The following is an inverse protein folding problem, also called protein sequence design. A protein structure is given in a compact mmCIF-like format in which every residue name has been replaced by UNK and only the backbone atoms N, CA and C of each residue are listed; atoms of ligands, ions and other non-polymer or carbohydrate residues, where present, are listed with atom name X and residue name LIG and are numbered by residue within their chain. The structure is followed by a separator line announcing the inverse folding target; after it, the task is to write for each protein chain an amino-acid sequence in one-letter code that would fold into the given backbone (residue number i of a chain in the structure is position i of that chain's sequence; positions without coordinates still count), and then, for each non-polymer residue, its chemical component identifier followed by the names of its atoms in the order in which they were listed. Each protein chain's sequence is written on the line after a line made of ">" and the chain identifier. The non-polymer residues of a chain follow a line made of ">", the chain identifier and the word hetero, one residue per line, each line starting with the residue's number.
data_IF_078148173642
#
_entry.id   IF_078148173642
#
_cell.length_a   1.000
_cell.length_b   1.000
_cell.length_c   1.000
_cell.angle_alpha   90.00
_cell.angle_beta   90.00
_cell.angle_gamma   90.00
#
_symmetry.space_group_name_H-M   'P 1'
#
loop_
_entity.id
_entity.type
_entity.pdbx_description
1 polymer ?
#
# COMPACT_ATOMS: atom_id res chain seq x y z
N UNK A 1 -15.61 -10.80 71.87
CA UNK A 1 -14.44 -10.56 71.38
C UNK A 1 -14.57 -11.54 70.55
N UNK A 2 -15.03 -12.48 70.25
CA UNK A 2 -15.41 -13.63 69.07
C UNK A 2 -15.35 -13.00 67.88
N UNK A 3 -16.52 -12.07 67.87
CA UNK A 3 -17.10 -11.66 66.21
C UNK A 3 -15.80 -10.92 65.82
N UNK A 4 -14.94 -10.38 66.33
CA UNK A 4 -13.66 -9.42 65.59
C UNK A 4 -12.50 -10.38 65.33
N UNK A 5 -12.31 -11.32 66.23
CA UNK A 5 -11.34 -12.65 65.80
C UNK A 5 -11.85 -13.11 64.13
N UNK A 6 -13.16 -13.50 64.42
CA UNK A 6 -13.61 -14.22 63.16
C UNK A 6 -13.52 -13.29 62.27
N UNK A 7 -13.76 -12.25 61.94
CA UNK A 7 -13.84 -10.73 61.05
C UNK A 7 -12.49 -10.85 60.34
N UNK A 8 -11.24 -11.04 61.29
CA UNK A 8 -9.51 -10.81 61.01
C UNK A 8 -9.28 -11.75 60.17
N UNK A 9 -9.50 -12.97 60.44
CA UNK A 9 -9.39 -14.46 59.71
C UNK A 9 -9.93 -14.53 58.55
N UNK A 10 -11.06 -13.54 58.20
CA UNK A 10 -12.01 -13.81 57.24
C UNK A 10 -11.20 -12.81 56.15
N UNK A 11 -10.82 -11.73 56.71
CA UNK A 11 -9.91 -10.60 55.53
C UNK A 11 -8.44 -11.66 55.46
N UNK A 12 -7.96 -11.70 56.49
CA UNK A 12 -6.44 -12.19 56.10
C UNK A 12 -6.98 -13.29 55.14
N UNK A 13 -7.84 -14.20 55.02
CA UNK A 13 -7.95 -15.37 54.22
C UNK A 13 -7.91 -14.84 52.76
N UNK A 14 -8.64 -13.45 52.48
CA UNK A 14 -8.91 -12.85 51.60
C UNK A 14 -7.45 -12.16 50.40
N UNK A 15 -6.88 -12.05 51.45
CA UNK A 15 -5.42 -11.86 51.23
C UNK A 15 -4.50 -12.74 50.49
N UNK A 16 -5.02 -14.15 50.55
CA UNK A 16 -4.06 -14.96 50.34
C UNK A 16 -4.16 -15.44 49.17
N UNK A 17 -5.28 -14.94 48.53
CA UNK A 17 -5.45 -15.58 47.40
C UNK A 17 -5.02 -14.51 45.62
N UNK A 18 -3.74 -15.04 45.47
CA UNK A 18 -3.10 -14.22 44.19
C UNK A 18 -1.62 -14.10 44.37
N UNK A 19 -1.16 -15.08 44.68
CA UNK A 19 0.26 -15.69 44.32
C UNK A 19 0.48 -16.65 43.46
N UNK A 20 0.20 -16.67 42.33
CA UNK A 20 0.33 -16.84 41.56
C UNK A 20 1.77 -16.86 41.03
N UNK A 21 2.55 -17.73 41.58
CA UNK A 21 4.67 -17.23 41.38
C UNK A 21 4.09 -18.46 40.24
N UNK A 22 3.95 -18.42 39.04
CA UNK A 22 4.17 -18.58 38.18
C UNK A 22 5.84 -17.68 37.25
N UNK A 23 6.49 -18.08 37.57
CA UNK A 23 7.67 -17.24 37.59
C UNK A 23 8.01 -17.75 35.72
N UNK A 24 7.08 -18.36 35.05
CA UNK A 24 7.36 -18.83 33.94
C UNK A 24 7.28 -17.78 32.85
N UNK A 25 8.66 -16.98 32.71
CA UNK A 25 8.38 -16.24 31.30
C UNK A 25 8.23 -16.83 30.34
N UNK A 26 7.20 -15.69 29.46
CA UNK A 26 6.26 -16.67 28.58
C UNK A 26 7.55 -16.63 27.24
N UNK A 27 8.14 -16.06 27.64
CA UNK A 27 9.42 -16.56 26.04
C UNK A 27 9.80 -17.75 26.29
N UNK A 28 9.80 -18.44 27.38
CA UNK A 28 10.48 -19.95 27.60
C UNK A 28 9.75 -21.16 26.96
N UNK A 29 8.21 -20.70 26.93
CA UNK A 29 7.61 -21.21 25.98
C UNK A 29 7.38 -21.12 24.47
N UNK A 30 7.44 -22.14 23.07
CA UNK A 30 7.10 -21.53 21.78
C UNK A 30 6.03 -20.49 21.57
N UNK A 31 4.48 -20.98 22.19
CA UNK A 31 3.56 -19.88 22.37
C UNK A 31 3.81 -18.78 22.35
N UNK A 32 4.22 -18.33 23.93
CA UNK A 32 4.43 -16.89 24.16
C UNK A 32 5.54 -16.31 23.57
N UNK A 33 6.52 -17.63 22.84
CA UNK A 33 7.60 -16.77 21.54
C UNK A 33 6.66 -16.04 20.03
N UNK A 34 5.92 -16.72 19.93
CA UNK A 34 4.98 -17.09 18.87
C UNK A 34 4.62 -15.37 18.76
N UNK A 35 3.62 -15.33 20.02
CA UNK A 35 2.83 -14.26 20.32
C UNK A 35 3.76 -12.95 20.98
N UNK A 36 4.33 -13.18 21.24
CA UNK A 36 5.75 -12.13 21.62
C UNK A 36 6.34 -11.62 20.71
N UNK A 37 6.65 -12.66 19.26
CA UNK A 37 7.26 -12.06 17.67
C UNK A 37 6.10 -11.52 17.26
N UNK A 38 4.73 -11.99 17.31
CA UNK A 38 3.36 -11.18 16.61
C UNK A 38 3.60 -9.62 17.08
N UNK A 39 3.39 -9.78 18.42
CA UNK A 39 3.45 -8.48 18.74
C UNK A 39 4.20 -7.40 18.57
N UNK A 40 5.24 -7.86 18.57
CA UNK A 40 7.04 -6.69 17.78
C UNK A 40 6.73 -6.73 16.49
N UNK A 41 6.04 -7.30 16.02
CA UNK A 41 6.50 -7.20 14.16
C UNK A 41 4.59 -6.40 14.50
N UNK A 42 3.61 -6.47 14.69
CA UNK A 42 2.46 -5.39 15.25
C UNK A 42 3.25 -3.95 15.60
N UNK A 43 3.95 -3.86 16.37
CA UNK A 43 4.59 -2.40 17.11
C UNK A 43 5.34 -2.05 15.82
N UNK A 44 6.12 -2.71 15.25
CA UNK A 44 6.88 -2.08 14.28
C UNK A 44 6.03 -1.51 12.85
N UNK A 45 5.32 -2.21 12.46
CA UNK A 45 4.14 -1.86 11.42
C UNK A 45 3.96 -0.54 12.19
N UNK A 46 2.96 -0.48 13.54
CA UNK A 46 2.16 0.60 13.95
C UNK A 46 2.81 2.08 14.04
N UNK A 47 4.62 1.80 13.75
CA UNK A 47 5.44 2.79 13.80
C UNK A 47 5.62 3.38 12.42
N UNK A 48 5.88 2.15 11.38
CA UNK A 48 5.95 2.54 10.55
C UNK A 48 5.44 3.24 9.89
N UNK A 49 3.92 2.99 9.85
CA UNK A 49 2.39 3.82 9.71
C UNK A 49 2.24 4.75 10.19
N UNK A 50 2.93 5.53 11.70
CA UNK A 50 3.33 6.82 12.04
C UNK A 50 4.25 7.32 11.49
N UNK A 51 5.05 7.23 10.33
CA UNK A 51 6.37 7.67 9.42
C UNK A 51 7.63 7.36 10.52
N UNK A 52 7.71 6.45 11.96
CA UNK A 52 8.41 6.73 12.63
C UNK A 52 10.18 5.32 12.09
N UNK A 53 10.00 5.33 10.82
CA UNK A 53 11.28 4.27 10.20
C UNK A 53 12.21 3.79 11.41
N UNK A 54 12.90 4.69 12.61
CA UNK A 54 14.11 4.26 13.31
C UNK A 54 13.18 3.48 14.38
N UNK A 55 12.25 4.22 14.74
CA UNK A 55 11.66 2.87 15.92
C UNK A 55 11.06 1.76 15.69
N UNK A 56 10.51 2.03 14.26
CA UNK A 56 10.18 0.61 13.80
C UNK A 56 10.90 -0.59 13.55
N UNK A 57 12.32 -0.60 13.58
CA UNK A 57 13.19 -1.67 13.00
C UNK A 57 13.92 -2.15 14.70
N UNK A 58 13.38 -1.64 15.82
CA UNK A 58 13.82 -2.29 17.08
C UNK A 58 12.93 -2.85 17.18
N UNK A 59 11.74 -3.03 17.53
CA UNK A 59 10.51 -4.23 17.45
C UNK A 59 10.71 -5.10 16.25
N UNK A 60 10.89 -4.50 15.38
CA UNK A 60 11.18 -5.54 14.33
C UNK A 60 12.54 -6.65 14.66
N UNK A 61 13.39 -5.85 14.64
CA UNK A 61 15.09 -6.87 15.07
C UNK A 61 14.52 -7.72 15.97
N UNK A 62 14.06 -7.22 17.10
CA UNK A 62 13.33 -8.52 18.46
C UNK A 62 12.51 -9.44 17.81
N UNK A 63 11.60 -9.05 16.98
CA UNK A 63 10.85 -10.33 16.17
C UNK A 63 11.60 -11.22 15.85
N UNK A 64 12.99 -10.80 14.28
CA UNK A 64 13.70 -11.87 14.14
C UNK A 64 14.56 -12.91 14.90
N UNK A 65 14.96 -11.76 16.40
CA UNK A 65 16.12 -12.44 17.26
C UNK A 65 14.99 -13.94 17.62
N UNK A 66 13.82 -13.97 17.40
CA UNK A 66 12.53 -15.04 17.92
C UNK A 66 12.40 -15.65 17.30
N UNK A 67 12.45 -15.15 15.38
CA UNK A 67 12.64 -16.24 14.44
C UNK A 67 13.07 -15.71 13.47
N UNK A 68 14.24 -15.59 13.12
CA UNK A 68 15.15 -15.05 11.93
C UNK A 68 14.67 -15.46 10.74
N UNK A 69 13.84 -16.45 9.90
CA UNK A 69 13.01 -16.67 9.02
C UNK A 69 11.55 -16.06 8.76
N UNK A 70 10.88 -15.40 9.76
CA UNK A 70 9.77 -14.84 9.88
C UNK A 70 9.54 -13.77 8.86
N UNK A 71 8.87 -14.15 7.56
CA UNK A 71 8.21 -13.26 6.69
C UNK A 71 7.42 -12.34 6.80
N UNK A 72 6.90 -12.23 8.13
CA UNK A 72 6.47 -10.90 8.25
C UNK A 72 7.05 -9.69 8.72
N UNK A 73 7.68 -10.14 9.61
CA UNK A 73 9.15 -9.39 10.40
C UNK A 73 10.45 -8.84 9.18
N UNK A 74 10.46 -9.63 8.38
CA UNK A 74 11.44 -9.56 7.01
C UNK A 74 10.55 -8.65 6.14
N UNK A 75 9.05 -8.79 5.81
CA UNK A 75 8.02 -8.17 4.93
C UNK A 75 8.50 -6.38 5.56
N UNK A 76 8.34 -6.31 6.90
CA UNK A 76 8.03 -4.85 7.25
C UNK A 76 9.35 -4.49 7.47
N UNK A 77 10.79 -4.70 7.80
CA UNK A 77 12.18 -4.21 7.30
C UNK A 77 11.83 -3.78 5.94
N UNK A 78 12.13 -4.62 5.04
CA UNK A 78 11.54 -4.35 4.09
C UNK A 78 11.18 -3.04 3.28
N UNK A 79 9.61 -2.64 3.93
CA UNK A 79 9.23 -1.63 3.69
C UNK A 79 9.62 -0.29 4.89
N UNK A 80 10.40 -0.66 6.26
CA UNK A 80 11.07 0.34 6.63
C UNK A 80 12.30 1.04 5.82
N UNK A 81 13.28 -0.22 5.06
CA UNK A 81 14.34 0.23 4.52
C UNK A 81 14.27 0.85 3.14
N UNK A 82 12.59 0.27 2.43
CA UNK A 82 12.32 1.56 1.34
C UNK A 82 11.83 2.55 1.86
N UNK A 83 11.40 3.10 2.74
CA UNK A 83 10.85 4.50 3.30
C UNK A 83 12.33 4.91 3.70
N UNK A 84 13.57 4.66 4.39
CA UNK A 84 14.57 5.03 4.42
C UNK A 84 15.64 4.82 2.93
N UNK A 85 14.80 5.08 1.79
CA UNK A 85 15.83 4.78 0.44
C UNK A 85 16.96 3.73 0.70
N UNK A 86 16.73 3.16 1.11
CA UNK A 86 17.88 1.74 1.14
C UNK A 86 17.42 0.63 0.42
N UNK A 87 17.39 1.06 -0.92
CA UNK A 87 16.60 -0.10 -1.73
C UNK A 87 17.13 -1.65 -1.48
N UNK A 88 19.20 -1.38 -1.35
CA UNK A 88 19.59 -2.80 -1.19
C UNK A 88 18.87 -3.59 -0.49
N UNK A 89 18.74 -2.84 0.77
CA UNK A 89 18.26 -3.52 2.22
C UNK A 89 16.74 -3.71 1.38
N UNK A 90 16.10 -3.23 1.45
CA UNK A 90 14.63 -3.92 1.04
C UNK A 90 14.67 -4.47 0.18
N UNK A 91 14.95 -4.54 -0.86
CA UNK A 91 15.10 -5.75 -1.74
C UNK A 91 15.32 -6.94 -0.98
N UNK A 92 16.50 -7.51 -0.11
CA UNK A 92 17.20 -8.36 0.50
C UNK A 92 16.14 -8.82 1.46
N UNK A 93 15.61 -7.73 2.27
CA UNK A 93 14.62 -8.71 3.51
C UNK A 93 13.13 -8.85 2.29
N UNK A 94 12.87 -8.45 1.48
CA UNK A 94 11.33 -8.82 0.36
C UNK A 94 11.65 -10.44 0.24
N UNK A 95 12.96 -10.47 -0.33
CA UNK A 95 13.27 -11.67 -0.72
C UNK A 95 13.16 -12.69 0.58
N UNK A 96 14.18 -12.65 1.66
CA UNK A 96 13.92 -13.13 2.72
C UNK A 96 12.31 -13.35 3.43
N UNK A 97 11.79 -12.20 3.46
CA UNK A 97 9.96 -12.71 3.42
C UNK A 97 9.17 -14.04 2.32
N UNK A 98 9.69 -13.62 1.03
CA UNK A 98 9.42 -14.32 0.36
C UNK A 98 9.57 -15.99 0.14
N UNK A 99 11.06 -16.23 0.54
CA UNK A 99 11.97 -17.46 0.97
C UNK A 99 11.11 -18.15 1.84
N UNK A 100 10.38 -17.90 3.03
CA UNK A 100 9.68 -18.52 4.05
C UNK A 100 8.29 -18.01 3.56
N UNK A 101 7.31 -17.47 2.87
CA UNK A 101 6.37 -17.51 2.85
C UNK A 101 6.09 -16.99 0.73
N UNK A 102 6.17 -17.97 -0.02
CA UNK A 102 6.31 -17.61 -1.38
C UNK A 102 4.87 -17.33 -2.04
N UNK A 103 3.81 -17.52 -1.06
CA UNK A 103 2.91 -17.12 -2.14
C UNK A 103 1.80 -16.23 -1.24
N UNK A 104 2.20 -15.81 -0.51
CA UNK A 104 1.95 -14.25 0.21
C UNK A 104 1.70 -13.05 -0.64
N UNK A 105 0.07 -13.29 -1.18
CA UNK A 105 -0.30 -12.15 -2.00
C UNK A 105 -0.01 -10.71 -1.21
N UNK A 106 0.01 -10.50 -0.03
CA UNK A 106 0.57 -9.30 0.58
C UNK A 106 1.80 -8.58 0.63
N UNK A 107 3.03 -10.04 0.23
CA UNK A 107 4.24 -9.52 0.11
C UNK A 107 4.35 -9.40 -0.71
N UNK A 108 4.02 -10.37 -2.00
CA UNK A 108 4.11 -10.39 -3.47
C UNK A 108 3.66 -8.74 -3.98
N UNK A 109 2.60 -8.45 -3.39
CA UNK A 109 2.23 -7.70 -3.89
C UNK A 109 2.82 -5.98 -3.28
N UNK A 110 3.17 -5.89 -2.18
CA UNK A 110 4.61 -5.15 -1.68
C UNK A 110 5.91 -4.94 -2.43
N UNK A 111 6.71 -5.99 -2.14
CA UNK A 111 7.52 -6.26 -2.94
C UNK A 111 7.15 -5.69 -4.89
N UNK A 112 6.09 -6.02 -5.46
CA UNK A 112 5.93 -5.43 -6.44
C UNK A 112 5.71 -4.24 -6.72
N UNK A 113 5.42 -3.60 -5.52
CA UNK A 113 5.07 -2.21 -5.80
C UNK A 113 7.02 -1.39 -5.67
N UNK A 114 7.54 -2.10 -4.06
CA UNK A 114 8.89 -1.76 -4.67
C UNK A 114 9.22 -1.59 -5.57
N UNK A 115 9.39 -3.04 -6.41
CA UNK A 115 10.42 -2.78 -7.90
C UNK A 115 9.69 -1.78 -8.74
N UNK A 116 8.58 -1.54 -8.55
CA UNK A 116 7.35 -0.76 -9.34
C UNK A 116 8.51 0.90 -9.22
N UNK A 117 8.59 1.08 -7.92
CA UNK A 117 9.46 2.42 -7.39
C UNK A 117 10.90 2.64 -8.36
N UNK A 118 11.41 1.46 -8.01
CA UNK A 118 12.84 1.01 -8.51
C UNK A 118 13.12 1.25 -10.10
N UNK A 119 11.61 0.96 -10.67
CA UNK A 119 11.54 0.85 -11.93
C UNK A 119 12.21 -0.37 -12.95
N UNK A 120 12.14 -1.12 -12.36
CA UNK A 120 12.27 -2.77 -12.06
C UNK A 120 10.58 -3.51 -12.79
N UNK A 121 10.45 -2.62 -14.04
CA UNK A 121 8.79 -3.14 -14.39
C UNK A 121 8.42 -4.17 -14.57
N UNK A 122 9.68 -5.27 -14.79
CA UNK A 122 9.39 -6.58 -15.72
C UNK A 122 9.22 -7.43 -14.33
N UNK A 123 9.81 -7.35 -13.53
CA UNK A 123 10.26 -7.94 -12.17
C UNK A 123 8.78 -7.51 -11.17
N UNK A 124 8.66 -6.02 -10.75
CA UNK A 124 7.12 -5.92 -10.64
C UNK A 124 6.07 -6.42 -11.24
N UNK A 125 5.80 -6.64 -12.50
CA UNK A 125 4.98 -7.58 -13.52
C UNK A 125 4.81 -8.59 -12.76
N UNK A 126 5.49 -9.04 -12.39
CA UNK A 126 5.51 -10.92 -12.14
C UNK A 126 4.95 -11.18 -10.68
N UNK A 127 5.72 -10.23 -9.83
CA UNK A 127 5.06 -10.28 -8.82
C UNK A 127 3.70 -9.65 -8.28
N UNK A 128 3.32 -8.89 -8.89
CA UNK A 128 1.96 -8.23 -8.99
C UNK A 128 0.83 -9.67 -9.28
N UNK A 129 1.35 -10.19 -10.83
CA UNK A 129 0.76 -11.25 -11.55
C UNK A 129 0.86 -12.41 -10.34
N UNK A 130 1.82 -12.87 -9.42
CA UNK A 130 2.08 -13.90 -8.73
C UNK A 130 0.81 -13.38 -7.48
N UNK A 131 0.74 -12.30 -6.74
CA UNK A 131 -0.02 -11.83 -6.29
C UNK A 131 -1.94 -11.75 -6.32
N UNK A 132 -2.25 -12.18 -7.87
CA UNK A 132 -3.05 -11.91 -8.53
C UNK A 132 -3.94 -13.04 -8.52
N UNK A 133 -3.06 -14.20 -8.40
CA UNK A 133 -3.23 -15.82 -8.57
C UNK A 133 -4.31 -15.97 -7.19
N UNK A 134 -4.23 -15.45 -6.16
CA UNK A 134 -4.94 -15.76 -5.10
C UNK A 134 -5.92 -14.75 -5.30
N UNK A 135 -7.35 -15.91 -5.02
CA UNK A 135 -8.59 -15.33 -5.89
C UNK A 135 -9.38 -14.77 -4.23
N UNK A 136 -8.86 -14.84 -3.16
CA UNK A 136 -9.71 -14.28 -1.79
C UNK A 136 -8.46 -13.28 -1.10
N UNK A 137 -8.10 -13.26 -1.96
CA UNK A 137 -6.74 -11.73 -1.54
C UNK A 137 -7.61 -10.10 -1.55
N UNK A 138 -8.31 -9.86 -0.37
CA UNK A 138 -8.76 -8.61 -0.26
C UNK A 138 -8.97 -7.16 -0.75
N UNK A 139 -7.06 -7.30 -1.16
CA UNK A 139 -6.72 -6.22 -2.51
C UNK A 139 -6.33 -6.27 -3.10
N UNK A 140 -6.68 -7.36 -3.87
CA UNK A 140 -6.83 -7.89 -5.02
C UNK A 140 -6.82 -7.15 -6.40
N UNK A 141 -8.04 -6.21 -6.12
CA UNK A 141 -8.43 -4.62 -7.35
C UNK A 141 -7.07 -3.87 -7.12
N UNK A 142 -6.38 -3.73 -6.15
CA UNK A 142 -5.41 -2.94 -6.06
C UNK A 142 -4.21 -3.71 -6.70
N UNK A 143 -3.98 -5.25 -6.84
CA UNK A 143 -2.98 -5.51 -7.78
C UNK A 143 -3.45 -5.74 -8.73
N UNK A 144 -4.81 -5.68 -9.73
CA UNK A 144 -5.11 -5.03 -10.94
C UNK A 144 -4.21 -4.49 -11.46
N UNK A 145 -5.10 -2.97 -10.42
CA UNK A 145 -4.84 -1.66 -11.31
C UNK A 145 -2.82 -1.50 -11.11
N UNK A 146 -2.13 -2.28 -10.30
CA UNK A 146 -0.64 -1.78 -10.06
C UNK A 146 -0.09 -3.10 -11.05
N UNK A 147 -0.97 -3.91 -11.65
CA UNK A 147 -0.25 -4.73 -13.29
C UNK A 147 -0.73 -3.89 -13.85
N UNK A 148 -2.50 -2.64 -14.02
CA UNK A 148 -2.25 -2.36 -15.42
C UNK A 148 -1.49 -1.24 -15.64
N UNK A 149 -1.19 -0.26 -14.35
CA UNK A 149 0.22 0.82 -13.90
C UNK A 149 1.46 -0.08 -14.68
N UNK A 150 1.89 -1.13 -14.28
CA UNK A 150 3.09 -1.55 -14.55
C UNK A 150 2.94 -2.17 -16.29
N UNK A 151 1.66 -2.39 -17.23
CA UNK A 151 2.33 -3.01 -18.37
C UNK A 151 1.87 -1.55 -19.07
N UNK A 152 1.61 -0.50 -18.88
CA UNK A 152 1.51 0.75 -19.43
C UNK A 152 3.24 1.23 -18.97
N UNK A 153 3.80 1.21 -17.94
CA UNK A 153 5.19 0.95 -18.03
C UNK A 153 5.95 0.68 -19.18
N UNK A 154 5.65 -0.49 -19.58
CA UNK A 154 6.38 -1.43 -20.12
C UNK A 154 5.74 -1.02 -21.82
N UNK A 155 4.70 -0.26 -21.87
CA UNK A 155 4.29 0.22 -23.25
C UNK A 155 3.85 -1.36 -23.79
N UNK A 156 3.22 -1.83 -23.02
CA UNK A 156 2.19 -3.31 -23.18
C UNK A 156 0.39 -2.58 -23.02
N UNK A 157 0.39 -1.44 -24.05
CA UNK A 157 -1.01 -1.11 -24.01
C UNK A 157 -2.61 -1.81 -23.64
N UNK A 158 -2.69 -2.65 -24.92
CA UNK A 158 -4.01 -3.70 -24.51
C UNK A 158 -3.56 -4.25 -23.28
N UNK A 159 -2.55 -4.71 -22.99
CA UNK A 159 -2.38 -5.17 -21.36
C UNK A 159 -2.71 -4.45 -20.19
N UNK A 160 -2.57 -2.98 -20.30
CA UNK A 160 -2.94 -2.43 -19.20
C UNK A 160 -4.32 -2.32 -19.15
N UNK A 161 -4.99 -1.80 -20.14
CA UNK A 161 -6.74 -1.73 -19.99
C UNK A 161 -7.11 -3.54 -19.83
N UNK A 162 -6.65 -4.11 -20.39
CA UNK A 162 -7.34 -5.38 -19.66
C UNK A 162 -7.56 -5.50 -18.33
N UNK A 163 -5.58 -5.08 -17.42
CA UNK A 163 -5.71 -5.26 -15.65
C UNK A 163 -6.56 -4.36 -15.67
N UNK A 164 -6.62 -2.68 -16.18
CA UNK A 164 -7.21 -1.58 -15.16
C UNK A 164 -8.83 -2.25 -15.23
N UNK A 165 -9.50 -2.69 -16.92
CA UNK A 165 -10.63 -3.16 -16.64
C UNK A 165 -11.15 -4.13 -15.78
N UNK A 166 -10.17 -4.85 -15.39
CA UNK A 166 -10.52 -6.19 -14.16
C UNK A 166 -9.99 -5.40 -12.89
N UNK A 167 -9.47 -4.61 -12.57
CA UNK A 167 -9.24 -4.08 -11.56
C UNK A 167 -10.67 -2.64 -11.05
N UNK A 168 -11.22 -2.49 -11.92
CA UNK A 168 -12.38 -1.78 -12.38
C UNK A 168 -13.75 -2.32 -11.94
N UNK A 169 -13.45 -3.63 -12.10
CA UNK A 169 -14.48 -4.55 -12.22
C UNK A 169 -14.96 -4.86 -10.90
N UNK A 170 -13.64 -5.07 -10.03
CA UNK A 170 -13.72 -5.40 -8.40
C UNK A 170 -13.34 -4.44 -7.65
N UNK A 171 -13.47 -3.20 -7.81
CA UNK A 171 -13.08 -1.79 -7.16
C UNK A 171 -13.80 -0.76 -7.98
N UNK A 172 -15.51 -0.34 -8.35
CA UNK A 172 -15.37 0.78 -9.56
C UNK A 172 -14.93 2.30 -9.34
N UNK A 173 -14.53 2.39 -7.70
CA UNK A 173 -13.87 3.66 -6.88
C UNK A 173 -12.26 3.30 -7.10
N UNK A 174 -11.41 3.62 -7.76
CA UNK A 174 -10.16 3.03 -7.70
C UNK A 174 -10.01 5.13 -8.73
N UNK A 175 -9.04 5.63 -7.95
CA UNK A 175 -9.25 6.72 -8.87
C UNK A 175 -7.74 6.97 -9.94
N UNK A 176 -6.54 6.02 -9.24
CA UNK A 176 -5.22 5.66 -10.24
C UNK A 176 -5.86 4.95 -11.17
N UNK A 177 -6.41 4.06 -11.51
CA UNK A 177 -7.09 3.22 -12.44
C UNK A 177 -8.14 3.81 -13.16
N UNK A 178 -9.14 5.18 -13.08
CA UNK A 178 -10.28 5.45 -13.51
C UNK A 178 -8.77 7.01 -14.64
N UNK A 179 -7.91 7.12 -13.59
CA UNK A 179 -6.89 8.30 -14.27
C UNK A 179 -6.35 7.59 -15.35
N UNK A 180 -5.57 6.26 -15.51
CA UNK A 180 -5.21 5.78 -16.16
C UNK A 180 -5.95 5.14 -17.86
N UNK A 181 -7.18 4.57 -17.50
CA UNK A 181 -8.03 4.24 -18.31
C UNK A 181 -8.24 5.50 -19.43
N UNK A 182 -8.39 6.97 -18.25
CA UNK A 182 -9.24 7.96 -19.52
C UNK A 182 -8.04 8.26 -20.22
N UNK A 183 -6.67 7.95 -19.79
CA UNK A 183 -5.37 8.59 -20.69
C UNK A 183 -5.41 7.81 -21.45
N UNK A 184 -5.26 6.59 -20.99
CA UNK A 184 -5.13 5.39 -22.61
C UNK A 184 -6.58 5.51 -23.74
N UNK A 185 -8.14 5.59 -23.11
CA UNK A 185 -8.46 6.32 -23.73
C UNK A 185 -8.66 7.03 -24.93
N UNK A 186 -7.83 8.46 -24.06
CA UNK A 186 -8.11 9.82 -24.44
C UNK A 186 -6.64 9.28 -25.79
N UNK A 187 -5.54 8.66 -25.45
CA UNK A 187 -4.48 8.59 -26.83
C UNK A 187 -5.07 7.37 -27.90
N UNK A 188 -6.21 7.02 -27.03
CA UNK A 188 -6.88 5.76 -28.55
C UNK A 188 -7.47 6.97 -29.24
N UNK A 189 -7.70 8.11 -28.81
CA UNK A 189 -9.10 9.12 -29.38
C UNK A 189 -10.46 8.14 -29.42
N UNK A 190 -10.29 7.74 -27.94
CA UNK A 190 -11.62 7.41 -27.60
C UNK A 190 -11.90 8.09 -26.82
N UNK A 191 -12.53 9.08 -27.36
CA UNK A 191 -12.56 10.75 -26.30
C UNK A 191 -14.33 10.43 -25.26
N UNK A 192 -14.86 9.51 -25.67
CA UNK A 192 -16.48 9.50 -25.05
C UNK A 192 -16.37 8.50 -23.57
N UNK A 193 -15.33 7.24 -24.27
CA UNK A 193 -15.15 6.43 -22.87
C UNK A 193 -14.06 7.44 -21.92
N UNK A 194 -13.40 8.46 -22.85
CA UNK A 194 -12.07 8.74 -21.78
C UNK A 194 -12.93 9.87 -20.68
N UNK A 195 -13.78 10.43 -21.50
CA UNK A 195 -14.37 11.68 -20.81
C UNK A 195 -14.99 10.66 -19.42
N UNK A 196 -16.06 9.90 -19.52
CA UNK A 196 -16.58 8.66 -18.90
C UNK A 196 -15.56 8.63 -17.48
N UNK A 197 -14.34 8.06 -18.05
CA UNK A 197 -13.43 7.49 -16.64
C UNK A 197 -12.82 9.19 -15.89
N UNK A 198 -12.63 9.93 -16.60
CA UNK A 198 -12.32 11.43 -16.25
C UNK A 198 -13.24 12.16 -15.33
N UNK A 199 -14.46 11.97 -15.34
CA UNK A 199 -15.88 12.57 -14.75
C UNK A 199 -15.74 11.60 -13.49
N UNK A 200 -15.66 10.04 -13.43
CA UNK A 200 -15.68 9.50 -12.12
C UNK A 200 -14.51 9.66 -11.54
N UNK A 201 -13.13 9.95 -12.18
CA UNK A 201 -11.69 10.24 -11.24
C UNK A 201 -12.29 11.78 -10.84
N UNK A 202 -12.56 12.72 -11.04
CA UNK A 202 -12.84 13.60 -10.81
C UNK A 202 -14.17 13.88 -9.28
N UNK A 203 -14.61 12.68 -9.76
CA UNK A 203 -15.66 13.07 -8.21
C UNK A 203 -14.60 11.50 -6.79
N UNK A 204 -13.91 11.20 -7.04
CA UNK A 204 -13.01 10.28 -6.15
C UNK A 204 -11.69 11.03 -5.97
N UNK A 205 -10.98 11.22 -6.56
CA UNK A 205 -9.43 11.69 -7.11
C UNK A 205 -9.16 13.44 -6.67
N UNK A 206 -7.96 13.13 -6.02
CA UNK A 206 -7.38 15.09 -6.12
C UNK A 206 -7.05 15.01 -7.41
N UNK A 207 -7.00 16.12 -7.82
CA UNK A 207 -6.58 16.98 -9.04
C UNK A 207 -5.00 16.92 -8.89
N UNK A 208 -4.23 16.54 -9.86
CA UNK A 208 -3.15 16.86 -9.86
C UNK A 208 -2.30 17.40 -11.68
N UNK A 209 -1.27 17.57 -11.80
CA UNK A 209 -0.78 18.30 -13.18
C UNK A 209 -1.00 17.65 -13.93
N UNK A 210 -1.14 16.21 -14.61
CA UNK A 210 -1.61 15.26 -14.80
C UNK A 210 -2.78 15.25 -15.46
N UNK A 211 -4.14 15.19 -14.45
CA UNK A 211 -5.11 15.07 -14.56
C UNK A 211 -5.67 16.06 -15.18
N UNK A 212 -5.03 17.18 -14.61
CA UNK A 212 -5.49 19.08 -14.85
C UNK A 212 -5.35 19.20 -16.58
N UNK A 213 -3.80 18.67 -17.42
CA UNK A 213 -3.85 18.36 -18.35
C UNK A 213 -4.60 17.79 -19.08
N UNK A 214 -5.22 16.29 -18.87
CA UNK A 214 -6.05 15.83 -19.48
C UNK A 214 -7.34 16.14 -19.26
N UNK A 215 -7.49 17.08 -18.41
CA UNK A 215 -9.06 17.58 -17.85
C UNK A 215 -9.05 18.95 -19.15
N UNK A 216 -8.24 19.39 -19.59
CA UNK A 216 -8.41 20.86 -20.76
C UNK A 216 -8.79 20.32 -21.58
N UNK A 217 -7.46 19.04 -22.37
CA UNK A 217 -7.52 18.57 -23.56
C UNK A 217 -8.95 17.76 -23.92
N UNK A 218 -9.30 17.36 -22.70
CA UNK A 218 -11.27 16.35 -23.40
C UNK A 218 -11.95 17.48 -22.94
N UNK A 219 -12.07 18.76 -22.29
CA UNK A 219 -12.79 19.81 -22.67
C UNK A 219 -13.05 20.56 -23.45
N UNK A 220 -11.52 20.81 -24.20
CA UNK A 220 -11.44 20.77 -25.86
C UNK A 220 -11.96 20.52 -26.42
N UNK A 221 -11.28 19.03 -26.08
CA UNK A 221 -12.12 18.38 -27.81
C UNK A 221 -13.78 18.12 -27.66
N UNK A 222 -14.57 18.45 -26.70
CA UNK A 222 -15.76 18.90 -26.40
C UNK A 222 -16.66 20.10 -26.54
N UNK A 223 -15.93 20.74 -27.12
CA UNK A 223 -15.98 22.82 -27.18
C UNK A 223 -16.23 22.99 -26.13
N UNK A 224 -15.82 22.94 -24.54
CA UNK A 224 -16.28 23.39 -23.37
C UNK A 224 -15.18 24.04 -23.28
N UNK A 225 -15.25 25.58 -23.17
CA UNK A 225 -13.71 26.28 -23.26
C UNK A 225 -14.28 26.96 -21.59
N UNK A 226 -15.38 26.86 -21.32
CA UNK A 226 -15.21 27.35 -20.05
C UNK A 226 -14.60 26.34 -18.78
N UNK A 227 -14.53 24.93 -19.27
CA UNK A 227 -14.22 23.99 -18.54
C UNK A 227 -12.49 23.97 -18.76
N UNK A 228 -12.47 24.31 -20.02
CA UNK A 228 -10.88 24.03 -20.55
C UNK A 228 -9.78 25.45 -19.83
N UNK A 229 -10.24 26.70 -20.06
CA UNK A 229 -10.07 27.67 -19.19
C UNK A 229 -10.04 27.50 -17.78
N UNK A 230 -11.02 26.74 -16.74
CA UNK A 230 -10.46 26.56 -15.81
C UNK A 230 -9.68 25.57 -15.44
N UNK A 231 -9.42 24.43 -15.62
CA UNK A 231 -8.20 23.60 -15.65
C UNK A 231 -6.72 24.19 -15.90
N UNK A 232 -7.06 24.98 -17.23
CA UNK A 232 -5.52 25.87 -17.46
C UNK A 232 -5.29 26.52 -16.40
N UNK A 233 -5.92 27.35 -15.85
CA UNK A 233 -5.94 28.08 -14.68
C UNK A 233 -5.29 27.37 -13.57
N UNK A 234 -6.11 26.51 -13.14
CA UNK A 234 -5.65 25.48 -11.95
C UNK A 234 -4.41 25.32 -11.94
N UNK A 235 -3.80 24.66 -13.24
CA UNK A 235 -2.45 24.09 -13.73
C UNK A 235 -1.11 25.23 -13.74
N UNK A 236 -1.84 26.04 -13.98
CA UNK A 236 -0.77 27.19 -13.91
C UNK A 236 -0.86 27.53 -12.56
N UNK A 237 -2.06 27.71 -12.09
CA UNK A 237 -1.45 27.82 -10.83
C UNK A 237 -1.03 27.13 -9.30
N UNK A 238 -1.44 25.99 -10.02
CA UNK A 238 -1.08 25.14 -8.60
C UNK A 238 0.36 24.24 -9.26
N UNK A 239 0.37 24.36 -10.35
CA UNK A 239 1.56 23.35 -10.82
C UNK A 239 2.22 24.56 -12.01
N UNK A 240 2.92 25.57 -11.83
CA UNK A 240 3.62 26.39 -13.26
C UNK A 240 4.84 25.50 -13.42
N UNK A 241 5.51 24.52 -12.96
CA UNK A 241 7.26 24.23 -13.24
C UNK A 241 7.25 22.72 -13.68
N UNK A 242 6.04 22.14 -13.93
CA UNK A 242 5.79 20.88 -14.19
C UNK A 242 5.92 20.94 -15.70
N UNK A 243 5.97 19.23 -16.45
CA UNK A 243 6.48 18.96 -17.89
C UNK A 243 4.90 19.38 -18.49
N UNK A 244 3.74 19.29 -17.19
CA UNK A 244 2.62 19.19 -18.20
C UNK A 244 1.96 20.89 -18.30
N UNK A 245 2.49 21.33 -17.18
CA UNK A 245 2.54 22.91 -17.67
C UNK A 245 2.99 23.46 -19.01
N UNK A 246 4.46 22.64 -19.01
CA UNK A 246 5.13 23.41 -20.21
C UNK A 246 4.39 22.65 -21.41
N UNK A 247 3.75 21.92 -21.42
CA UNK A 247 3.00 20.91 -22.50
C UNK A 247 1.72 21.70 -22.37
N UNK A 248 1.18 22.13 -21.86
CA UNK A 248 -0.34 23.14 -21.82
C UNK A 248 -0.23 24.47 -23.22
N UNK A 249 1.40 24.54 -22.53
CA UNK A 249 1.62 26.02 -23.23
C UNK A 249 2.06 25.95 -24.79
N UNK A 250 2.48 24.59 -25.01
CA UNK A 250 2.69 24.64 -26.38
C UNK A 250 1.95 24.10 -27.06
N UNK A 251 0.70 23.96 -26.02
CA UNK A 251 -0.70 23.17 -26.67
C UNK A 251 -1.33 24.55 -27.09
N UNK A 252 -1.38 25.48 -26.59
CA UNK A 252 -2.64 26.76 -26.82
C UNK A 252 -1.86 27.73 -28.36
#
# INVERSE_FOLDING_TARGET
>A
MTLRFALLLLVASLCAGCVLSGDSNPLNTSKGRDEAREAYVQLGLGYLQQGMSERAKVPLKKALELAPADADANAALALVFQAEMEPELADEHFRQALAARPDSARILNNYGSFLFEEKRYKEAYQRFEQAAADTLYPERSRVFENLGMTASKLGQRELAQLQLEKALRLNHQQPRALLEMAELSYEDRHYVPARDYYDRFSLLGEQNARSLLLGVRLATVFEDRDKAASYGLQLKRLYPGTPEYQQYLSEQ
#
